data_IF_511482191198
#
_entry.id   IF_511482191198
#
_cell.length_a   1.000
_cell.length_b   1.000
_cell.length_c   1.000
_cell.angle_alpha   90.00
_cell.angle_beta   90.00
_cell.angle_gamma   90.00
#
_symmetry.space_group_name_H-M   'P 1'
#
loop_
_entity.id
_entity.type
_entity.pdbx_description
1 polymer ?
#
# COMPACT_ATOMS: atom_id res chain seq x y z
N UNK A 1 -19.21 -25.53 -6.23
CA UNK A 1 -18.50 -24.66 -6.60
C UNK A 1 -19.31 -23.75 -6.41
N UNK A 2 -18.46 -22.55 -4.99
CA UNK A 2 -18.70 -21.11 -4.62
C UNK A 2 -18.68 -20.09 -6.42
N UNK A 3 -19.72 -19.62 -7.22
CA UNK A 3 -19.13 -18.78 -8.33
C UNK A 3 -18.81 -17.64 -7.14
N UNK A 4 -17.40 -17.33 -7.24
CA UNK A 4 -16.43 -15.79 -6.81
C UNK A 4 -17.46 -14.81 -7.50
N UNK A 5 -18.31 -14.17 -6.62
CA UNK A 5 -18.41 -12.93 -6.92
C UNK A 5 -17.50 -11.69 -7.70
N UNK A 6 -17.74 -11.56 -9.03
CA UNK A 6 -16.86 -10.36 -9.34
C UNK A 6 -16.77 -9.48 -8.63
N UNK A 7 -15.39 -8.73 -8.89
CA UNK A 7 -15.05 -7.59 -7.96
C UNK A 7 -15.43 -6.33 -9.13
N UNK A 8 -15.83 -4.83 -8.86
CA UNK A 8 -15.12 -3.65 -9.25
C UNK A 8 -14.36 -3.19 -8.52
N UNK A 9 -13.46 -2.85 -8.83
CA UNK A 9 -12.32 -1.98 -8.49
C UNK A 9 -11.99 -0.77 -8.36
N UNK A 10 -11.34 -0.32 -7.72
CA UNK A 10 -11.31 1.64 -7.61
C UNK A 10 -10.12 1.88 -6.87
N UNK A 11 -8.94 2.52 -7.88
CA UNK A 11 -8.36 2.84 -6.88
C UNK A 11 -8.34 3.87 -6.46
N UNK A 12 -8.27 4.08 -4.91
CA UNK A 12 -8.36 5.35 -3.92
C UNK A 12 -7.22 5.32 -3.11
N UNK A 13 -5.96 6.18 -3.45
CA UNK A 13 -4.72 6.35 -2.92
C UNK A 13 -4.69 7.13 -1.51
N UNK A 14 -4.16 7.08 -0.42
CA UNK A 14 -4.91 8.35 0.88
C UNK A 14 -5.81 7.95 1.26
N UNK A 15 -6.36 6.51 1.44
CA UNK A 15 -7.70 6.49 1.99
C UNK A 15 -7.69 6.75 3.58
N UNK A 16 -6.22 6.04 4.30
CA UNK A 16 -5.77 6.74 5.34
C UNK A 16 -6.32 7.79 6.31
N UNK A 17 -6.73 8.89 5.53
CA UNK A 17 -6.78 9.93 5.70
C UNK A 17 -8.17 10.30 5.55
N UNK A 18 -8.76 9.59 4.77
CA UNK A 18 -10.17 9.02 5.22
C UNK A 18 -10.81 8.59 5.80
N UNK A 19 -10.51 7.45 6.12
CA UNK A 19 -10.30 6.63 7.19
C UNK A 19 -10.70 7.42 8.58
N UNK A 20 -9.54 8.10 8.91
CA UNK A 20 -9.51 8.77 10.26
C UNK A 20 -10.13 10.02 10.18
N UNK A 21 -10.93 10.81 8.80
CA UNK A 21 -11.54 11.68 9.30
C UNK A 21 -13.04 11.20 9.43
N UNK A 22 -13.30 10.00 8.76
CA UNK A 22 -14.90 9.06 9.20
C UNK A 22 -16.00 9.55 8.36
N UNK A 23 -15.82 10.38 7.48
CA UNK A 23 -17.06 11.17 6.46
C UNK A 23 -16.81 10.71 5.20
N UNK A 24 -18.09 10.88 4.90
CA UNK A 24 -18.88 9.90 3.63
C UNK A 24 -18.42 11.38 2.30
N UNK A 25 -18.63 12.47 2.78
CA UNK A 25 -18.17 13.81 1.86
C UNK A 25 -16.74 14.24 2.21
N UNK A 26 -15.72 13.53 2.46
CA UNK A 26 -13.98 13.73 2.63
C UNK A 26 -13.73 13.83 1.22
N UNK A 27 -13.12 15.04 1.04
CA UNK A 27 -12.30 14.97 -0.28
C UNK A 27 -10.87 14.94 -0.10
N UNK A 28 -9.93 14.40 -0.87
CA UNK A 28 -8.72 13.93 -0.95
C UNK A 28 -8.14 15.09 -1.10
N UNK A 29 -6.69 15.48 -0.63
CA UNK A 29 -5.66 16.67 -1.08
C UNK A 29 -6.08 16.87 -2.52
N UNK A 30 -5.11 17.34 -3.51
CA UNK A 30 -5.14 17.86 -5.00
C UNK A 30 -4.22 16.68 -5.31
N UNK A 31 -3.07 16.36 -4.54
CA UNK A 31 -2.15 15.70 -5.21
C UNK A 31 -2.62 14.31 -4.92
N UNK A 32 -3.35 13.46 -3.69
CA UNK A 32 -3.96 12.46 -3.73
C UNK A 32 -5.04 12.25 -5.21
N UNK A 33 -5.72 13.31 -5.13
CA UNK A 33 -7.04 13.03 -6.46
C UNK A 33 -6.41 13.03 -7.75
N UNK A 34 -5.04 14.28 -7.92
CA UNK A 34 -4.05 13.69 -9.18
C UNK A 34 -3.34 12.52 -9.54
N UNK A 35 -3.24 11.93 -8.58
CA UNK A 35 -2.04 10.25 -8.36
C UNK A 35 -3.66 9.08 -8.39
N UNK A 36 -4.74 9.36 -7.96
CA UNK A 36 -6.27 8.22 -8.42
C UNK A 36 -6.49 8.75 -9.82
N UNK A 37 -6.33 9.82 -10.60
CA UNK A 37 -6.75 10.28 -11.58
C UNK A 37 -5.70 9.76 -13.15
N UNK A 38 -4.36 9.97 -12.12
CA UNK A 38 -3.65 9.52 -13.38
C UNK A 38 -2.99 7.34 -13.04
N UNK A 39 -3.69 7.12 -11.87
CA UNK A 39 -3.32 5.64 -11.74
C UNK A 39 -4.22 4.89 -12.03
N UNK A 40 -5.89 4.93 -11.75
CA UNK A 40 -6.98 4.58 -12.05
C UNK A 40 -7.06 3.35 -12.46
N UNK A 41 -6.16 3.02 -13.81
CA UNK A 41 -6.01 1.66 -14.02
C UNK A 41 -5.24 0.72 -13.63
N UNK A 42 -4.43 0.90 -12.59
CA UNK A 42 -3.55 -0.14 -11.57
C UNK A 42 -4.48 -1.07 -11.17
N UNK A 43 -5.09 -1.16 -11.28
CA UNK A 43 -5.79 -2.21 -10.74
C UNK A 43 -6.05 -3.68 -11.56
N UNK A 44 -5.97 -3.71 -12.72
CA UNK A 44 -6.05 -3.99 -13.71
C UNK A 44 -4.60 -5.78 -13.55
N UNK A 45 -3.24 -4.81 -12.38
CA UNK A 45 -2.67 -5.53 -12.60
C UNK A 45 -2.39 -6.49 -11.77
N UNK A 46 -3.92 -6.54 -10.82
CA UNK A 46 -3.88 -7.53 -9.51
C UNK A 46 -5.37 -7.88 -9.79
N UNK A 47 -5.84 -7.29 -10.13
CA UNK A 47 -7.69 -8.01 -10.33
C UNK A 47 -7.73 -9.57 -11.10
N UNK A 48 -8.44 -9.86 -10.62
CA UNK A 48 -8.68 -11.53 -11.15
C UNK A 48 -9.44 -11.52 -12.36
N UNK A 49 -9.47 -12.20 -13.39
CA UNK A 49 -10.18 -12.95 -14.63
C UNK A 49 -11.62 -12.91 -14.77
N UNK A 50 -12.20 -11.75 -15.45
CA UNK A 50 -13.41 -10.75 -15.31
C UNK A 50 -13.88 -10.15 -14.48
N UNK A 51 -12.95 -10.00 -13.39
CA UNK A 51 -13.46 -8.31 -12.52
C UNK A 51 -13.51 -7.21 -13.63
N UNK A 52 -13.99 -5.97 -13.08
CA UNK A 52 -14.13 -4.87 -13.53
C UNK A 52 -13.60 -3.54 -12.84
N UNK A 53 -12.60 -2.76 -13.60
CA UNK A 53 -12.03 -1.49 -12.78
C UNK A 53 -13.04 -0.73 -13.42
N UNK A 54 -13.36 0.32 -12.38
CA UNK A 54 -14.20 1.84 -12.07
C UNK A 54 -13.03 2.62 -12.33
N UNK A 55 -13.49 3.34 -14.08
CA UNK A 55 -12.39 4.64 -14.21
C UNK A 55 -13.01 5.79 -14.56
N UNK A 56 -12.73 7.02 -14.02
CA UNK A 56 -13.31 8.20 -14.50
C UNK A 56 -13.05 8.80 -16.04
N UNK A 57 -11.43 8.49 -16.48
CA UNK A 57 -11.03 8.78 -17.79
C UNK A 57 -11.09 7.76 -18.33
N UNK A 58 -11.66 7.35 -19.47
CA UNK A 58 -11.48 6.35 -20.81
C UNK A 58 -11.02 7.02 -21.84
N UNK A 59 -10.29 8.10 -21.61
CA UNK A 59 -9.52 8.84 -23.13
C UNK A 59 -7.95 7.93 -22.27
N UNK A 60 -7.73 7.50 -23.75
CA UNK A 60 -6.26 6.50 -23.41
C UNK A 60 -6.60 5.01 -22.97
N UNK A 61 -7.35 4.77 -22.66
CA UNK A 61 -7.33 3.63 -21.73
C UNK A 61 -7.92 2.37 -22.91
N UNK A 62 -8.46 2.97 -24.13
CA UNK A 62 -8.55 1.63 -25.17
C UNK A 62 -7.01 1.39 -25.56
N UNK A 63 -6.67 2.31 -25.98
CA UNK A 63 -5.28 2.23 -26.96
C UNK A 63 -4.34 2.00 -25.72
N UNK A 64 -4.11 2.15 -24.43
CA UNK A 64 -3.28 1.66 -23.30
C UNK A 64 -3.13 0.34 -23.60
N UNK A 65 -4.37 -0.60 -23.50
CA UNK A 65 -5.25 -2.00 -23.69
C UNK A 65 -4.50 -2.11 -24.80
N UNK A 66 -4.89 -1.63 -26.23
CA UNK A 66 -4.33 -2.18 -27.49
C UNK A 66 -2.91 -2.06 -27.40
N UNK A 67 -2.40 -1.05 -26.82
CA UNK A 67 -0.42 -1.13 -26.95
C UNK A 67 0.09 -2.35 -26.32
N UNK A 68 -0.67 -3.16 -25.62
CA UNK A 68 -0.12 -4.11 -24.53
C UNK A 68 -0.19 -5.34 -25.31
N UNK A 69 0.82 -6.66 -25.58
CA UNK A 69 0.69 -7.82 -26.19
C UNK A 69 -0.47 -8.36 -25.75
N UNK A 70 -1.08 -9.35 -26.80
CA UNK A 70 -2.04 -9.94 -26.19
C UNK A 70 -2.46 -11.10 -25.34
N UNK A 71 -1.03 -11.47 -25.51
CA UNK A 71 -0.84 -12.84 -23.99
C UNK A 71 -0.70 -11.71 -22.49
N UNK A 72 -0.74 -10.48 -22.68
CA UNK A 72 -0.24 -9.95 -21.26
C UNK A 72 -1.58 -8.72 -21.07
N UNK A 73 -2.12 -8.90 -21.92
CA UNK A 73 -3.65 -8.07 -21.55
C UNK A 73 -4.25 -9.06 -20.55
N UNK A 74 -4.84 -8.28 -19.31
CA UNK A 74 -5.80 -8.57 -18.19
C UNK A 74 -7.13 -9.01 -19.08
N UNK A 75 -7.98 -10.15 -18.53
CA UNK A 75 -9.42 -10.01 -18.87
C UNK A 75 -9.94 -9.76 -17.59
N UNK A 76 -9.55 -8.32 -17.84
CA UNK A 76 -10.58 -7.04 -17.15
C UNK A 76 -11.08 -6.20 -17.67
N UNK A 77 -12.42 -5.74 -17.47
CA UNK A 77 -13.08 -4.50 -17.92
C UNK A 77 -12.53 -3.33 -17.33
N UNK A 78 -12.46 -2.30 -18.21
CA UNK A 78 -12.12 -0.94 -17.75
C UNK A 78 -13.91 -0.29 -17.99
N UNK A 79 -14.19 0.29 -17.13
CA UNK A 79 -15.96 0.44 -17.20
C UNK A 79 -16.12 2.08 -16.42
N UNK A 80 -16.57 3.15 -17.59
CA UNK A 80 -16.88 4.26 -16.66
C UNK A 80 -18.10 4.26 -15.83
N UNK A 81 -18.78 5.45 -15.67
CA UNK A 81 -19.79 5.14 -14.45
C UNK A 81 -21.08 4.86 -15.15
N UNK A 82 -21.49 5.66 -16.54
CA UNK A 82 -22.33 5.35 -17.47
C UNK A 82 -22.72 3.84 -17.80
N UNK A 83 -21.21 3.46 -18.22
CA UNK A 83 -21.34 2.12 -18.63
C UNK A 83 -21.56 0.91 -17.42
N UNK A 84 -21.28 1.49 -16.41
CA UNK A 84 -21.93 0.27 -15.16
C UNK A 84 -23.13 0.63 -14.74
N UNK A 85 -23.99 1.76 -15.16
CA UNK A 85 -25.15 2.03 -14.76
C UNK A 85 -25.98 0.90 -15.86
N UNK A 86 -25.30 0.77 -17.24
CA UNK A 86 -26.15 0.45 -18.19
C UNK A 86 -25.99 -1.19 -18.04
N UNK A 87 -25.39 -1.47 -17.16
CA UNK A 87 -25.19 -3.22 -16.88
C UNK A 87 -26.44 -3.63 -16.68
N UNK A 88 -26.85 -5.26 -16.71
CA UNK A 88 -27.67 -6.03 -16.38
C UNK A 88 -27.61 -6.90 -15.08
N UNK A 89 -27.89 -6.66 -14.09
CA UNK A 89 -27.74 -7.26 -12.84
C UNK A 89 -28.56 -8.94 -13.17
N UNK A 90 -29.39 -9.06 -13.90
CA UNK A 90 -29.99 -10.82 -14.37
C UNK A 90 -28.64 -11.42 -15.56
N UNK A 91 -28.47 -10.57 -16.46
CA UNK A 91 -26.80 -10.92 -17.03
C UNK A 91 -25.69 -11.19 -16.52
N UNK A 92 -25.35 -10.03 -16.29
CA UNK A 92 -23.95 -9.82 -15.28
C UNK A 92 -24.14 -10.61 -13.98
N UNK A 93 -25.02 -10.13 -13.03
CA UNK A 93 -25.00 -10.63 -11.74
C UNK A 93 -24.18 -9.16 -11.03
N UNK A 94 -24.32 -9.40 -9.48
CA UNK A 94 -23.72 -8.08 -8.73
C UNK A 94 -22.52 -8.02 -9.10
N UNK A 95 -21.67 -7.00 -8.77
CA UNK A 95 -20.47 -6.74 -8.90
C UNK A 95 -20.12 -6.56 -7.30
N UNK A 96 -19.18 -6.82 -6.81
CA UNK A 96 -18.79 -6.83 -5.39
C UNK A 96 -17.85 -5.47 -5.46
N UNK A 97 -17.75 -4.02 -4.48
CA UNK A 97 -17.74 -2.83 -4.73
C UNK A 97 -15.88 -3.44 -3.80
N UNK A 98 -14.89 -3.23 -4.31
CA UNK A 98 -13.53 -3.35 -3.96
C UNK A 98 -12.58 -2.51 -3.93
N UNK A 99 -12.82 -1.14 -3.39
CA UNK A 99 -11.75 0.22 -3.62
C UNK A 99 -10.40 -0.93 -3.35
N UNK A 100 -9.38 0.02 -3.68
CA UNK A 100 -8.04 0.00 -3.01
C UNK A 100 -8.16 -0.14 -1.15
N UNK A 101 -8.74 0.86 -0.99
CA UNK A 101 -8.94 1.02 0.54
C UNK A 101 -10.03 0.71 1.23
N UNK A 102 -10.75 0.55 2.22
CA UNK A 102 -12.30 0.51 2.31
C UNK A 102 -12.01 2.46 3.24
N UNK A 103 -13.08 2.92 2.80
CA UNK A 103 -13.14 4.29 3.46
C UNK A 103 -14.89 4.74 3.16
N UNK A 104 -15.32 5.29 4.10
CA UNK A 104 -16.84 6.14 4.23
C UNK A 104 -17.13 6.89 2.63
N UNK A 105 -16.11 7.96 1.97
CA UNK A 105 -16.11 8.51 0.72
C UNK A 105 -16.34 7.58 -0.29
N UNK A 106 -15.19 6.65 -0.45
CA UNK A 106 -15.11 5.60 -1.27
C UNK A 106 -16.80 5.06 -1.05
N UNK A 107 -17.22 4.69 -0.32
CA UNK A 107 -18.35 3.72 -0.42
C UNK A 107 -19.20 3.88 -0.67
N UNK A 108 -19.44 5.52 -0.29
CA UNK A 108 -20.78 6.58 -0.50
C UNK A 108 -20.30 6.66 -2.38
N UNK A 109 -19.44 6.91 -2.87
CA UNK A 109 -19.14 7.08 -4.04
C UNK A 109 -19.92 5.69 -4.98
N UNK A 110 -19.49 4.71 -4.32
CA UNK A 110 -20.07 3.02 -4.94
C UNK A 110 -21.82 3.30 -4.39
N UNK A 111 -21.98 3.84 -3.60
CA UNK A 111 -23.30 3.64 -3.32
C UNK A 111 -24.43 4.91 -4.08
N UNK A 112 -23.76 5.78 -4.35
CA UNK A 112 -24.19 6.64 -5.56
C UNK A 112 -24.22 6.13 -7.03
N UNK A 113 -23.14 5.16 -6.99
CA UNK A 113 -23.59 4.50 -8.69
C UNK A 113 -24.44 3.51 -8.48
N UNK A 114 -25.01 3.11 -7.82
CA UNK A 114 -25.95 1.95 -7.18
C UNK A 114 -27.34 2.53 -7.43
N UNK A 115 -27.06 3.86 -6.60
CA UNK A 115 -28.44 4.20 -6.73
C UNK A 115 -29.00 4.73 -7.81
N UNK A 116 -27.68 4.86 -9.07
CA UNK A 116 -28.30 5.18 -10.53
C UNK A 116 -28.41 4.08 -11.20
N UNK A 117 -28.61 2.79 -10.93
CA UNK A 117 -28.65 1.71 -11.28
C UNK A 117 -27.36 1.01 -11.21
N UNK A 118 -26.77 0.46 -11.32
CA UNK A 118 -25.46 0.09 -11.19
C UNK A 118 -25.36 -1.48 -10.51
N UNK A 119 -25.53 -2.60 -10.91
CA UNK A 119 -25.76 -3.53 -10.35
C UNK A 119 -24.21 -4.08 -8.82
N UNK A 120 -24.33 -3.03 -8.37
CA UNK A 120 -23.14 -3.16 -7.24
C UNK A 120 -23.63 -3.48 -5.93
N UNK A 121 -23.36 -4.29 -4.96
CA UNK A 121 -22.95 -4.83 -3.65
C UNK A 121 -21.80 -4.30 -3.00
N UNK A 122 -22.35 -2.98 -2.34
CA UNK A 122 -21.09 -2.00 -1.68
C UNK A 122 -21.40 -2.72 -0.28
N UNK A 123 -20.15 -3.28 0.33
CA UNK A 123 -20.10 -3.58 1.49
C UNK A 123 -20.23 -1.92 2.93
N UNK A 124 -20.83 -2.62 3.74
CA UNK A 124 -20.63 -1.73 4.92
C UNK A 124 -19.64 -1.39 5.70
N UNK A 125 -19.62 0.25 5.75
CA UNK A 125 -18.50 0.69 6.53
C UNK A 125 -18.81 0.28 8.18
N UNK A 126 -17.60 -0.19 9.14
CA UNK A 126 -17.80 0.14 10.15
C UNK A 126 -16.89 0.52 11.19
N UNK A 127 -16.70 1.37 12.14
CA UNK A 127 -16.23 1.73 13.02
C UNK A 127 -15.18 0.96 13.55
N UNK A 128 -15.09 -0.29 13.48
CA UNK A 128 -13.85 -1.19 14.06
C UNK A 128 -13.03 -0.93 12.99
N UNK A 129 -13.41 -0.81 11.93
CA UNK A 129 -11.86 -0.78 10.61
C UNK A 129 -11.47 0.43 10.75
N UNK A 130 -12.19 1.59 10.83
CA UNK A 130 -11.24 2.82 11.51
C UNK A 130 -10.11 2.66 13.22
N UNK A 131 -10.83 2.11 13.68
CA UNK A 131 -9.98 1.71 15.26
C UNK A 131 -9.02 0.11 14.91
N UNK A 132 -9.13 -0.40 13.87
CA UNK A 132 -7.87 -1.26 13.14
C UNK A 132 -7.10 -0.16 12.49
N UNK A 133 -7.76 0.59 11.66
CA UNK A 133 -6.45 1.31 10.77
C UNK A 133 -5.45 2.26 11.75
N UNK A 134 -6.23 2.31 12.88
CA UNK A 134 -5.28 3.35 13.73
C UNK A 134 -3.89 2.94 14.36
N UNK A 135 -2.78 3.63 14.60
CA UNK A 135 -1.40 2.93 14.36
C UNK A 135 -1.49 2.38 15.87
N UNK A 136 -2.39 2.36 17.11
CA UNK A 136 -2.03 1.81 18.27
C UNK A 136 -2.43 0.20 17.58
N UNK A 137 -3.28 0.12 16.91
CA UNK A 137 -3.01 -1.35 16.59
C UNK A 137 -2.45 -1.97 15.85
N UNK A 138 -0.98 -1.13 15.00
CA UNK A 138 -0.27 -1.99 14.84
C UNK A 138 1.24 -2.08 15.90
N UNK A 139 1.30 -1.03 16.84
CA UNK A 139 1.65 -1.53 18.15
C UNK A 139 1.36 -2.15 19.26
N UNK A 140 -0.07 -2.75 19.57
CA UNK A 140 -0.53 -3.79 19.89
C UNK A 140 0.06 -5.26 18.96
N UNK A 141 -0.07 -5.55 17.90
CA UNK A 141 0.73 -6.09 16.94
C UNK A 141 1.86 -6.57 17.32
N UNK A 142 2.62 -5.55 17.38
CA UNK A 142 4.09 -5.24 17.58
C UNK A 142 4.27 -5.98 18.65
N UNK A 143 3.64 -5.78 20.16
CA UNK A 143 3.76 -6.48 21.23
C UNK A 143 3.26 -7.81 21.38
N UNK A 144 2.45 -8.40 20.19
CA UNK A 144 2.13 -9.70 20.16
C UNK A 144 2.86 -10.77 19.62
N UNK A 145 3.58 -9.86 18.89
CA UNK A 145 5.18 -10.82 17.76
C UNK A 145 5.89 -10.57 18.55
N UNK A 146 6.14 -9.70 19.32
CA UNK A 146 7.59 -10.05 20.57
C UNK A 146 7.29 -11.05 21.15
N UNK A 147 6.49 -11.07 21.70
CA UNK A 147 5.68 -12.30 22.37
C UNK A 147 6.00 -13.90 22.12
N UNK A 148 5.73 -13.63 21.12
CA UNK A 148 5.80 -15.13 20.27
C UNK A 148 7.20 -15.49 19.44
N UNK A 149 8.04 -14.39 19.69
CA UNK A 149 9.41 -14.33 19.10
C UNK A 149 10.63 -13.74 20.03
N UNK A 150 10.57 -14.29 21.00
CA UNK A 150 11.13 -13.54 22.72
C UNK A 150 12.88 -13.68 22.07
N UNK A 151 13.03 -14.36 21.10
CA UNK A 151 14.50 -14.27 20.16
C UNK A 151 14.77 -13.18 19.49
N UNK A 152 14.27 -12.32 19.57
CA UNK A 152 14.50 -11.21 18.65
C UNK A 152 15.07 -10.08 19.65
N UNK A 153 15.67 -9.36 19.28
CA UNK A 153 16.40 -7.88 20.13
C UNK A 153 15.16 -7.13 20.26
N UNK A 154 15.03 -7.04 21.69
CA UNK A 154 14.25 -5.90 22.07
C UNK A 154 13.96 -4.69 21.41
N UNK A 155 12.64 -4.03 21.12
CA UNK A 155 12.52 -3.10 19.88
C UNK A 155 12.02 -2.13 20.96
N UNK A 156 10.96 -1.41 21.08
CA UNK A 156 10.77 0.17 20.95
C UNK A 156 9.39 0.32 20.82
N UNK A 157 8.33 -0.12 21.70
CA UNK A 157 6.62 0.05 21.49
C UNK A 157 6.90 1.20 21.44
N UNK A 158 5.90 1.92 20.10
CA UNK A 158 5.60 3.17 19.92
C UNK A 158 4.68 3.93 21.32
N UNK A 159 5.25 4.91 22.11
CA UNK A 159 4.46 5.88 22.70
C UNK A 159 3.19 6.11 22.19
N UNK A 160 1.88 6.73 22.75
CA UNK A 160 0.91 7.74 22.27
C UNK A 160 0.52 8.83 23.54
N UNK A 161 1.00 9.94 23.12
CA UNK A 161 1.08 11.22 23.49
C UNK A 161 -0.27 11.60 23.32
N UNK A 162 -1.07 12.31 24.32
CA UNK A 162 -1.76 13.15 24.04
C UNK A 162 -1.51 14.28 24.54
N UNK A 163 -0.42 14.81 24.60
CA UNK A 163 -0.11 16.42 24.94
C UNK A 163 1.11 16.69 24.54
N UNK A 164 1.58 17.92 24.45
CA UNK A 164 3.10 18.22 24.34
C UNK A 164 3.77 18.42 25.30
N UNK A 165 3.18 18.31 26.72
CA UNK A 165 4.00 17.84 27.74
C UNK A 165 4.25 16.61 27.67
N UNK A 166 3.40 15.60 27.39
CA UNK A 166 4.31 13.73 27.37
C UNK A 166 4.89 13.93 26.43
N UNK A 167 5.18 14.48 25.29
CA UNK A 167 6.04 14.41 24.40
C UNK A 167 7.53 15.15 24.82
N UNK A 168 7.30 15.75 25.25
CA UNK A 168 8.74 16.66 26.21
C UNK A 168 9.39 15.42 27.18
N UNK A 169 8.17 14.86 28.05
CA UNK A 169 8.63 13.95 28.87
C UNK A 169 9.30 12.86 28.37
N UNK A 170 8.70 12.16 27.34
CA UNK A 170 9.30 11.23 26.89
C UNK A 170 11.13 11.58 26.16
N UNK A 171 11.03 12.31 25.32
CA UNK A 171 12.36 12.76 25.07
C UNK A 171 13.45 13.30 25.77
N UNK A 172 12.88 13.63 27.06
CA UNK A 172 13.90 13.95 28.01
C UNK A 172 13.96 12.46 28.68
N UNK A 173 13.87 11.42 28.75
CA UNK A 173 13.93 10.36 29.65
C UNK A 173 14.33 9.44 28.38
N UNK A 174 14.20 9.44 27.15
CA UNK A 174 15.09 8.71 25.97
C UNK A 174 16.27 9.26 24.97
N UNK A 175 16.64 8.24 24.26
CA UNK A 175 17.93 9.12 23.61
C UNK A 175 17.44 9.99 22.43
N UNK A 176 17.45 10.80 21.64
CA UNK A 176 17.58 10.80 20.19
C UNK A 176 18.21 9.81 19.16
N UNK A 177 17.85 10.17 17.97
CA UNK A 177 16.60 11.03 17.31
C UNK A 177 15.24 9.79 17.67
N UNK A 178 14.03 10.96 17.32
CA UNK A 178 12.89 10.03 17.39
C UNK A 178 11.84 10.25 16.41
N UNK A 179 10.77 9.97 16.03
CA UNK A 179 9.86 9.44 15.48
C UNK A 179 8.45 9.42 15.81
N UNK A 180 8.19 10.48 15.38
CA UNK A 180 7.00 10.89 15.76
C UNK A 180 6.06 10.84 14.44
N UNK A 181 4.37 10.09 14.79
CA UNK A 181 4.06 10.06 13.52
C UNK A 181 2.29 10.13 14.14
N UNK A 182 1.60 11.06 13.06
CA UNK A 182 0.23 10.98 13.32
C UNK A 182 -0.62 9.79 12.88
N UNK A 183 -1.97 9.13 14.00
CA UNK A 183 -2.44 7.83 13.99
C UNK A 183 -3.28 7.52 12.85
N UNK A 184 -3.26 8.50 11.43
CA UNK A 184 -4.03 8.29 9.80
C UNK A 184 -2.87 8.90 9.38
N UNK A 185 -1.59 8.15 8.28
CA UNK A 185 -1.10 8.80 7.53
C UNK A 185 -0.82 7.93 6.51
N UNK A 186 -0.25 8.16 5.93
CA UNK A 186 -0.51 7.47 4.16
C UNK A 186 1.41 7.99 3.83
N UNK A 187 2.67 7.08 2.69
CA UNK A 187 2.85 7.94 2.35
C UNK A 187 4.14 8.80 2.47
N UNK A 188 4.48 8.42 3.89
CA UNK A 188 5.78 9.55 4.51
C UNK A 188 4.97 11.09 5.17
N UNK A 189 3.91 10.96 4.78
CA UNK A 189 2.73 12.05 5.31
C UNK A 189 2.21 11.88 6.49
N UNK A 190 2.79 12.82 7.51
CA UNK A 190 2.23 13.11 9.00
C UNK A 190 3.63 12.10 9.91
N UNK A 191 4.65 12.37 9.65
CA UNK A 191 5.97 12.09 9.98
C UNK A 191 6.42 13.10 10.20
N UNK A 192 7.31 13.20 11.57
CA UNK A 192 7.99 14.21 12.20
C UNK A 192 9.00 13.61 12.79
N UNK A 193 10.50 13.66 12.28
CA UNK A 193 11.82 13.71 12.88
C UNK A 193 11.95 14.53 13.77
N UNK A 194 12.60 14.41 14.90
CA UNK A 194 13.30 15.27 16.15
C UNK A 194 14.73 14.64 16.68
N UNK A 195 15.61 15.18 15.94
CA UNK A 195 16.98 14.82 16.01
C UNK A 195 17.83 15.16 17.19
N UNK A 196 16.96 15.67 17.87
CA UNK A 196 17.67 16.11 19.26
C UNK A 196 16.72 16.00 20.57
N UNK A 197 16.75 16.03 21.65
CA UNK A 197 16.05 16.33 23.04
C UNK A 197 15.08 17.48 23.04
N UNK A 198 16.14 18.37 22.55
CA UNK A 198 15.13 19.79 22.24
C UNK A 198 14.17 19.96 21.52
N UNK A 199 13.01 20.32 21.46
CA UNK A 199 12.07 21.02 20.57
C UNK A 199 11.91 21.96 20.36
N UNK A 200 12.37 22.02 18.56
CA UNK A 200 11.85 23.60 18.01
C UNK A 200 10.72 24.13 17.88
N UNK A 201 10.58 25.77 17.70
CA UNK A 201 9.38 26.48 17.57
C UNK A 201 8.18 25.44 16.39
N UNK A 202 8.77 25.43 15.21
CA UNK A 202 8.39 24.53 14.10
C UNK A 202 7.77 23.41 14.42
N UNK A 203 9.14 22.38 15.08
CA UNK A 203 8.25 20.95 15.49
C UNK A 203 7.37 21.05 16.82
N UNK A 204 7.29 21.97 17.68
CA UNK A 204 6.34 22.40 18.20
C UNK A 204 5.14 22.75 17.96
N UNK A 205 4.71 23.28 16.99
CA UNK A 205 3.40 23.97 15.89
C UNK A 205 3.03 22.78 14.96
N UNK A 206 3.81 21.69 14.59
CA UNK A 206 3.49 20.54 14.26
C UNK A 206 3.10 19.81 15.00
N UNK A 207 3.05 19.37 16.46
CA UNK A 207 2.85 18.51 17.49
C UNK A 207 1.49 19.09 17.61
N UNK A 208 1.52 20.17 17.86
CA UNK A 208 -0.25 20.91 18.30
C UNK A 208 -0.79 20.76 17.23
N UNK A 209 -0.49 20.80 16.10
CA UNK A 209 -1.26 20.49 14.92
C UNK A 209 -1.86 19.34 14.72
N UNK A 210 -1.04 18.59 14.84
CA UNK A 210 -1.33 16.88 15.01
C UNK A 210 -2.24 16.76 16.05
N UNK A 211 -1.87 17.24 17.40
CA UNK A 211 -2.85 17.04 18.79
C UNK A 211 -4.31 17.82 18.12
N UNK A 212 -4.53 18.83 17.56
CA UNK A 212 -5.57 19.06 17.53
C UNK A 212 -6.35 18.36 16.99
N UNK A 213 -5.41 17.99 15.67
CA UNK A 213 -6.56 17.14 14.10
C UNK A 213 -6.96 15.76 15.22
N UNK A 214 -5.75 14.99 15.31
CA UNK A 214 -6.37 13.80 15.74
C UNK A 214 -6.38 13.53 17.28
N UNK A 215 -5.95 14.20 18.59
CA UNK A 215 -5.90 13.98 19.71
C UNK A 215 -4.83 13.10 20.45
N UNK A 216 -3.83 12.42 19.02
CA UNK A 216 -2.94 11.93 19.81
C UNK A 216 -1.88 11.97 18.63
N UNK A 217 -0.70 11.61 19.22
CA UNK A 217 0.84 11.45 18.42
C UNK A 217 1.45 9.99 19.02
N UNK A 218 1.71 9.46 18.01
CA UNK A 218 2.94 8.43 18.64
C UNK A 218 4.36 8.99 18.45
N UNK A 219 5.04 8.18 19.25
CA UNK A 219 6.75 8.73 19.45
C UNK A 219 7.48 7.48 19.88
N UNK A 220 8.36 6.92 19.28
CA UNK A 220 9.23 5.71 19.00
C UNK A 220 10.86 6.37 18.77
N UNK A 221 11.91 5.59 19.22
CA UNK A 221 13.10 6.21 18.50
C UNK A 221 13.43 5.68 17.09
N UNK A 222 13.94 6.54 16.55
CA UNK A 222 14.48 6.76 15.13
C UNK A 222 15.29 5.59 14.90
N UNK A 223 15.44 4.15 14.32
CA UNK A 223 16.05 3.40 14.28
C UNK A 223 17.10 3.98 13.05
N UNK A 224 18.50 2.94 12.80
CA UNK A 224 19.50 3.07 11.85
C UNK A 224 18.78 2.21 10.74
N UNK A 225 17.96 2.40 10.38
CA UNK A 225 17.17 1.36 9.00
C UNK A 225 18.14 1.35 7.84
N UNK A 226 18.71 -0.20 7.52
CA UNK A 226 19.12 -0.74 6.46
C UNK A 226 18.21 -1.24 5.25
N UNK A 227 17.07 -1.90 5.62
CA UNK A 227 16.30 -2.46 4.46
C UNK A 227 14.54 -2.41 4.59
N UNK A 228 13.94 -1.68 4.16
CA UNK A 228 12.46 -2.08 4.60
C UNK A 228 11.92 -3.29 3.57
N UNK A 229 10.96 -3.82 3.93
CA UNK A 229 10.17 -4.98 3.86
C UNK A 229 8.92 -5.19 4.37
N UNK A 230 7.80 -5.95 3.39
CA UNK A 230 6.92 -6.01 3.98
C UNK A 230 6.50 -7.45 3.42
N UNK A 231 5.34 -7.84 4.46
CA UNK A 231 4.74 -9.06 4.09
C UNK A 231 2.84 -8.88 3.73
N UNK A 232 2.87 -9.54 2.60
CA UNK A 232 1.04 -8.98 1.96
C UNK A 232 0.72 -10.75 2.58
N UNK A 233 -0.87 -10.07 2.98
CA UNK A 233 -1.78 -11.25 3.35
C UNK A 233 -2.81 -10.91 2.92
N UNK A 234 -3.81 -11.95 2.65
CA UNK A 234 -5.42 -11.75 2.49
C UNK A 234 -6.37 -11.96 3.77
N UNK A 235 -6.96 -12.02 4.39
CA UNK A 235 -8.31 -12.17 5.29
C UNK A 235 -9.29 -12.14 5.06
N UNK A 236 -9.85 -13.40 5.03
CA UNK A 236 -11.30 -14.04 4.56
C UNK A 236 -12.18 -13.58 5.32
N UNK A 237 -12.37 -12.63 6.73
CA UNK A 237 -12.89 -11.98 7.54
C UNK A 237 -13.89 -12.77 8.29
N UNK A 238 -13.30 -14.05 8.60
CA UNK A 238 -14.21 -15.28 9.60
C UNK A 238 -12.96 -15.75 10.47
N UNK A 239 -11.61 -14.71 10.40
CA UNK A 239 -10.66 -15.45 11.25
C UNK A 239 -9.50 -15.76 10.92
N UNK A 240 -9.41 -16.41 9.66
CA UNK A 240 -8.02 -16.65 8.77
C UNK A 240 -7.67 -16.11 7.96
N UNK A 241 -6.30 -15.82 8.47
CA UNK A 241 -5.12 -14.77 7.24
C UNK A 241 -4.55 -15.74 6.73
N UNK A 242 -3.94 -15.64 5.55
CA UNK A 242 -3.39 -16.17 4.75
C UNK A 242 -2.14 -15.23 4.10
N UNK A 243 -0.79 -16.10 4.05
CA UNK A 243 0.46 -15.50 3.96
C UNK A 243 0.09 -15.08 1.85
N UNK A 244 0.08 -13.95 1.73
CA UNK A 244 0.39 -13.68 0.13
C UNK A 244 1.51 -13.56 -0.88
N UNK A 245 2.59 -12.80 -0.12
CA UNK A 245 3.58 -12.60 -0.63
C UNK A 245 4.96 -11.77 -0.12
N UNK A 246 5.87 -11.58 -0.26
CA UNK A 246 7.27 -10.55 -0.06
C UNK A 246 7.01 -9.69 -0.70
N UNK A 247 7.50 -8.64 -0.58
CA UNK A 247 7.55 -7.61 -0.75
C UNK A 247 9.31 -6.86 -0.27
N UNK A 248 9.70 -6.66 -1.14
CA UNK A 248 10.96 -5.64 -0.85
C UNK A 248 10.84 -4.53 -1.43
N UNK A 249 11.04 -3.29 -0.71
CA UNK A 249 11.33 -2.41 -1.52
C UNK A 249 12.31 -1.36 -0.85
N UNK A 250 12.17 0.48 -1.48
CA UNK A 250 12.78 1.00 -1.24
C UNK A 250 12.01 2.41 -0.97
N UNK A 251 12.34 3.06 0.14
CA UNK A 251 11.83 4.55 0.76
C UNK A 251 12.18 5.41 0.49
N UNK A 252 11.63 6.80 0.07
CA UNK A 252 12.62 8.34 0.34
C UNK A 252 13.04 7.74 1.65
N UNK A 253 14.26 8.92 1.87
CA UNK A 253 14.43 9.22 3.61
C UNK A 253 12.94 10.09 4.19
N UNK A 254 12.06 10.61 3.72
CA UNK A 254 10.63 10.84 4.49
C UNK A 254 9.91 9.86 4.40
N UNK A 255 10.19 8.46 4.40
CA UNK A 255 9.35 7.54 4.27
C UNK A 255 8.46 7.40 2.89
N UNK A 256 8.11 7.95 1.80
CA UNK A 256 7.51 7.76 0.96
C UNK A 256 7.94 6.68 -0.06
N UNK A 257 7.12 5.80 -0.31
CA UNK A 257 7.13 4.34 -1.21
C UNK A 257 7.83 5.09 -2.75
N UNK A 258 9.05 4.75 -2.89
CA UNK A 258 10.10 4.92 -4.57
C UNK A 258 9.72 4.25 -5.74
N UNK A 259 9.87 2.39 -4.68
CA UNK A 259 9.65 1.11 -5.83
C UNK A 259 9.62 0.24 -5.17
N UNK A 260 9.20 -0.84 -5.86
CA UNK A 260 9.83 -2.47 -5.61
C UNK A 260 10.18 -3.27 -6.39
N UNK A 261 11.06 -4.27 -5.40
CA UNK A 261 11.86 -5.23 -6.53
C UNK A 261 10.91 -6.20 -6.77
N UNK A 262 11.07 -7.00 -7.87
CA UNK A 262 10.29 -7.72 -9.30
C UNK A 262 11.03 -8.92 -9.34
N UNK A 263 10.58 -9.88 -8.53
CA UNK A 263 11.25 -11.09 -9.23
C UNK A 263 10.58 -12.69 -8.68
N UNK A 264 11.63 -13.78 -9.04
CA UNK A 264 11.12 -14.63 -7.88
C UNK A 264 11.26 -14.31 -6.69
N UNK A 265 10.23 -15.31 -5.92
CA UNK A 265 10.00 -15.00 -4.40
C UNK A 265 11.13 -15.64 -3.75
N UNK A 266 11.93 -16.70 -4.31
CA UNK A 266 13.49 -16.82 -3.52
C UNK A 266 14.31 -16.47 -3.77
N UNK A 267 14.62 -15.19 -4.68
CA UNK A 267 15.33 -14.74 -5.34
C UNK A 267 15.19 -13.22 -4.49
N UNK A 268 14.03 -12.92 -4.41
CA UNK A 268 13.69 -11.91 -3.53
C UNK A 268 14.00 -12.13 -2.04
N UNK A 269 13.84 -13.52 -1.62
CA UNK A 269 14.20 -13.18 -0.20
C UNK A 269 15.64 -13.20 -0.24
N UNK A 270 16.39 -13.63 -1.12
CA UNK A 270 18.01 -13.30 -1.28
C UNK A 270 18.68 -12.09 -1.14
N UNK A 271 18.04 -11.35 -1.54
CA UNK A 271 18.22 -10.03 -1.36
C UNK A 271 18.15 -9.23 -0.47
N UNK A 272 17.76 -9.88 1.14
CA UNK A 272 16.93 -9.52 2.12
C UNK A 272 18.64 -9.38 3.08
N UNK A 273 18.60 -8.79 3.80
CA UNK A 273 20.26 -9.09 5.15
C UNK A 273 19.54 -10.46 5.50
N UNK A 274 21.37 -11.00 5.58
CA UNK A 274 21.46 -12.29 6.40
C UNK A 274 20.73 -13.00 7.54
N UNK A 275 20.20 -12.09 8.12
CA UNK A 275 19.18 -12.36 9.74
C UNK A 275 17.59 -12.90 8.70
N UNK A 276 17.69 -12.59 7.74
CA UNK A 276 16.35 -13.11 7.34
C UNK A 276 16.07 -14.29 6.18
N UNK A 277 17.51 -14.83 5.92
CA UNK A 277 17.77 -15.38 4.87
C UNK A 277 17.66 -17.12 5.52
N UNK A 278 17.52 -17.17 6.92
CA UNK A 278 17.42 -17.93 7.51
C UNK A 278 15.79 -18.64 8.22
N UNK A 279 15.64 -19.57 9.11
CA UNK A 279 14.40 -19.43 9.71
C UNK A 279 13.81 -18.84 10.35
N UNK A 280 14.36 -17.65 10.18
CA UNK A 280 13.48 -16.68 11.32
C UNK A 280 12.51 -16.09 10.57
N UNK A 281 12.74 -15.72 9.07
CA UNK A 281 12.12 -15.13 8.41
C UNK A 281 10.29 -16.08 8.37
N UNK A 282 10.63 -17.73 8.42
CA UNK A 282 9.33 -18.29 8.38
C UNK A 282 8.43 -18.53 9.59
N UNK A 283 9.36 -18.58 10.78
CA UNK A 283 8.87 -17.70 11.92
C UNK A 283 8.22 -16.57 12.68
N UNK A 284 9.00 -15.51 11.65
CA UNK A 284 8.45 -14.41 11.75
C UNK A 284 6.88 -14.25 10.96
N UNK A 285 6.67 -15.21 9.54
CA UNK A 285 5.87 -14.50 9.23
C UNK A 285 4.34 -15.60 9.97
N UNK A 286 5.34 -16.82 10.37
CA UNK A 286 3.91 -17.47 11.01
C UNK A 286 3.22 -16.63 12.36
N UNK A 287 4.25 -16.40 13.19
CA UNK A 287 3.91 -15.06 14.63
C UNK A 287 3.15 -13.92 13.95
N UNK A 288 3.72 -13.53 12.65
CA UNK A 288 2.50 -11.99 12.11
C UNK A 288 0.65 -12.56 11.84
N UNK A 289 1.29 -14.09 10.75
CA UNK A 289 0.03 -14.49 11.10
C UNK A 289 -1.13 -14.55 11.75
N UNK A 290 -0.52 -15.17 12.82
CA UNK A 290 -1.32 -16.21 13.73
C UNK A 290 -1.95 -14.28 14.59
N UNK A 291 -0.86 -13.66 14.60
CA UNK A 291 -1.22 -12.63 15.32
C UNK A 291 -2.88 -11.69 14.32
N UNK A 292 -1.94 -11.53 13.20
CA UNK A 292 -3.22 -11.32 12.28
C UNK A 292 -4.53 -11.48 12.27
N UNK A 293 -4.64 -13.40 12.55
CA UNK A 293 -5.54 -14.31 12.66
C UNK A 293 -6.36 -13.42 14.45
N UNK A 294 -5.74 -13.39 15.23
CA UNK A 294 -6.20 -12.91 16.34
C UNK A 294 -7.10 -11.40 16.37
N UNK A 295 -6.48 -10.33 15.68
CA UNK A 295 -6.44 -9.27 15.56
C UNK A 295 -7.61 -8.71 14.67
N UNK A 296 -7.21 -9.34 13.56
CA UNK A 296 -8.15 -8.31 12.54
C UNK A 296 -9.01 -9.05 11.81
N UNK A 297 -8.29 -10.91 11.73
CA UNK A 297 -9.24 -11.43 10.62
C UNK A 297 -10.57 -11.63 10.91
N UNK A 298 -10.91 -11.63 12.33
CA UNK A 298 -12.29 -11.60 11.93
C UNK A 298 -13.22 -10.36 11.89
N UNK A 299 -12.64 -9.12 11.66
CA UNK A 299 -13.06 -7.98 11.43
C UNK A 299 -13.03 -7.01 9.74
N UNK A 300 -11.44 -7.75 9.08
CA UNK A 300 -11.35 -6.66 7.99
C UNK A 300 -11.29 -8.36 6.71
N UNK A 301 -11.81 -7.88 6.12
CA UNK A 301 -11.85 -8.79 4.58
C UNK A 301 -11.15 -8.24 3.20
N UNK A 302 -10.48 -8.72 3.14
CA UNK A 302 -9.47 -8.33 1.97
C UNK A 302 -8.00 -8.57 1.58
N UNK A 303 -7.26 -7.90 1.08
CA UNK A 303 -6.07 -7.89 1.18
C UNK A 303 -5.22 -6.81 2.10
N UNK A 304 -4.26 -6.87 2.56
CA UNK A 304 -3.88 -6.49 4.03
C UNK A 304 -1.67 -6.93 3.97
N UNK A 305 -1.01 -5.23 4.28
CA UNK A 305 0.32 -5.52 4.27
C UNK A 305 0.69 -5.11 5.55
N UNK A 306 1.83 -5.88 6.08
CA UNK A 306 2.60 -5.51 7.83
C UNK A 306 4.06 -5.30 6.94
N UNK A 307 4.23 -3.71 7.25
CA UNK A 307 5.33 -3.02 7.06
C UNK A 307 6.11 -3.39 8.14
N UNK A 308 7.65 -4.35 7.67
CA UNK A 308 8.80 -4.23 8.52
C UNK A 308 10.28 -3.74 8.15
N UNK A 309 10.93 -3.45 8.88
CA UNK A 309 12.27 -3.09 8.68
C UNK A 309 13.15 -3.84 9.27
N UNK A 310 14.93 -4.40 8.47
CA UNK A 310 16.05 -4.17 8.96
C UNK A 310 16.52 -3.07 9.50
N UNK A 311 17.07 -3.30 10.52
CA UNK A 311 17.83 -1.93 11.31
C UNK A 311 19.08 -2.24 11.54
N UNK A 312 20.55 -1.34 11.79
CA UNK A 312 21.59 -2.24 12.59
C UNK A 312 21.79 -1.04 13.98
N UNK A 313 21.73 -2.18 15.05
CA UNK A 313 22.47 -1.84 16.32
C UNK A 313 23.47 -1.70 16.82
N UNK A 314 23.19 -0.58 18.17
CA UNK A 314 24.53 0.17 18.46
C UNK A 314 25.70 -0.61 18.34
N UNK A 315 25.69 -1.61 18.44
CA UNK A 315 26.52 -3.05 18.40
C UNK A 315 27.42 -3.32 17.29
N UNK A 316 27.19 -2.55 16.30
CA UNK A 316 27.04 -2.85 14.81
C UNK A 316 25.72 -4.16 14.32
N UNK A 317 25.63 -5.06 14.83
CA UNK A 317 24.74 -6.04 14.90
C UNK A 317 23.14 -5.71 13.65
N UNK A 318 22.99 -6.57 13.02
CA UNK A 318 21.36 -6.71 11.95
C UNK A 318 20.27 -6.73 13.59
N UNK A 319 19.16 -5.99 12.86
CA UNK A 319 18.03 -6.71 13.84
C UNK A 319 16.73 -6.36 13.11
N UNK A 320 15.52 -6.88 13.33
CA UNK A 320 14.52 -6.85 12.78
C UNK A 320 13.31 -5.92 13.47
N UNK A 321 12.49 -5.06 12.74
CA UNK A 321 11.23 -4.23 13.54
C UNK A 321 10.17 -5.21 12.77
N UNK A 322 9.81 -6.53 14.02
CA UNK A 322 8.94 -7.08 12.63
C UNK A 322 7.62 -6.71 12.82
N UNK A 323 6.92 -5.56 13.23
CA UNK A 323 5.54 -4.45 12.65
C UNK A 323 5.65 -3.27 13.16
N UNK A 324 5.92 -2.32 11.79
CA UNK A 324 5.96 -0.87 11.47
C UNK A 324 4.85 -0.42 11.74
N UNK A 325 3.72 -0.80 10.56
CA UNK A 325 2.46 -0.47 9.68
C UNK A 325 1.87 -1.76 9.52
N UNK A 326 0.44 -1.35 9.74
CA UNK A 326 -0.42 -2.39 9.38
C UNK A 326 -1.41 -1.21 8.39
N UNK A 327 -1.41 -2.20 7.11
CA UNK A 327 -1.92 -1.45 5.84
C UNK A 327 -3.07 -2.03 5.57
N UNK A 328 -4.32 -1.82 5.94
CA UNK A 328 -5.85 -2.36 5.50
C UNK A 328 -6.11 -2.13 4.33
N UNK A 329 -5.65 -2.72 3.31
CA UNK A 329 -5.72 -2.28 2.01
C UNK A 329 -4.84 -2.90 0.69
N UNK A 330 -4.63 -2.54 -0.40
CA UNK A 330 -4.07 -3.15 -1.16
C UNK A 330 -2.54 -2.47 -0.80
N UNK A 331 -1.74 -2.75 -1.33
CA UNK A 331 -0.08 -2.41 -1.40
C UNK A 331 0.51 -1.77 -2.64
N UNK A 332 0.82 -1.49 -2.45
CA UNK A 332 2.01 -1.78 -4.09
C UNK A 332 2.92 -2.60 -3.58
N UNK A 333 3.31 -3.34 -2.44
CA UNK A 333 3.72 -4.25 -2.28
C UNK A 333 3.40 -5.28 -2.80
N UNK A 334 1.66 -5.61 -2.53
CA UNK A 334 1.06 -6.54 -3.27
C UNK A 334 0.83 -6.30 -5.02
N UNK A 335 0.85 -5.04 -5.47
CA UNK A 335 1.08 -5.30 -6.80
C UNK A 335 2.31 -5.53 -7.36
N UNK A 336 3.64 -5.61 -6.39
CA UNK A 336 4.91 -6.03 -6.75
C UNK A 336 4.73 -7.71 -6.73
N UNK A 337 4.15 -8.18 -5.92
CA UNK A 337 4.03 -9.76 -5.76
C UNK A 337 2.86 -10.36 -6.72
N UNK A 338 1.99 -9.64 -7.38
CA UNK A 338 1.22 -10.04 -8.67
C UNK A 338 1.83 -9.94 -10.02
N UNK A 339 2.59 -8.75 -9.83
CA UNK A 339 3.49 -7.98 -11.14
C UNK A 339 4.59 -8.95 -11.14
N UNK A 340 5.47 -9.98 -10.43
CA UNK A 340 5.95 -11.02 -10.49
C UNK A 340 5.44 -12.29 -10.70
N UNK A 341 4.14 -12.64 -9.95
CA UNK A 341 3.62 -13.47 -10.40
C UNK A 341 3.09 -14.00 -12.52
N UNK A 342 2.81 -12.72 -12.62
CA UNK A 342 1.90 -12.52 -13.62
C UNK A 342 2.39 -12.32 -14.99
N UNK A 343 3.84 -11.14 -15.00
CA UNK A 343 3.97 -10.15 -15.96
C UNK A 343 5.17 -10.59 -15.94
N UNK A 344 6.16 -10.61 -15.03
CA UNK A 344 7.39 -10.19 -15.07
C UNK A 344 8.12 -11.93 -15.21
N UNK A 345 9.29 -12.19 -16.27
CA UNK A 345 9.75 -13.81 -16.34
C UNK A 345 10.42 -14.17 -14.94
N UNK A 346 9.88 -15.39 -14.49
CA UNK A 346 10.95 -15.83 -13.42
C UNK A 346 12.21 -15.91 -13.16
N UNK A 347 13.45 -15.99 -13.97
CA UNK A 347 14.83 -15.69 -14.48
C UNK A 347 14.96 -14.36 -14.42
N UNK A 348 13.88 -12.87 -14.46
CA UNK A 348 14.32 -11.62 -14.48
C UNK A 348 14.20 -11.17 -13.23
N UNK A 349 14.88 -10.38 -12.99
CA UNK A 349 14.80 -9.11 -12.10
C UNK A 349 14.12 -7.75 -12.51
N UNK A 350 13.87 -7.17 -11.64
CA UNK A 350 13.03 -5.91 -11.77
C UNK A 350 12.64 -5.06 -10.88
N UNK A 351 11.75 -3.69 -10.93
CA UNK A 351 11.80 -2.88 -10.11
C UNK A 351 9.72 -2.11 -10.70
N UNK A 352 9.13 -2.34 -9.32
CA UNK A 352 7.81 -1.67 -9.76
C UNK A 352 8.49 0.13 -9.40
N UNK A 353 8.36 0.77 -10.26
CA UNK A 353 8.13 2.30 -9.91
C UNK A 353 7.02 3.22 -9.98
N UNK A 354 6.92 4.38 -8.82
CA UNK A 354 5.82 4.70 -8.85
C UNK A 354 6.78 6.59 -8.90
N UNK A 355 6.44 7.21 -10.19
CA UNK A 355 7.11 8.28 -10.65
C UNK A 355 6.43 9.58 -10.42
N UNK A 356 6.63 10.80 -9.60
CA UNK A 356 5.83 12.30 -10.07
C UNK A 356 6.50 13.30 -10.87
N UNK A 357 6.35 13.93 -12.13
CA UNK A 357 6.40 14.46 -12.69
C UNK A 357 6.13 15.74 -12.06
N UNK A 358 6.70 16.85 -12.53
CA UNK A 358 6.43 18.26 -11.81
C UNK A 358 5.88 19.09 -12.32
N UNK A 359 5.65 19.08 -13.93
CA UNK A 359 4.60 19.66 -15.38
C UNK A 359 4.01 18.68 -16.11
N UNK A 360 3.01 19.15 -16.40
CA UNK A 360 2.28 18.18 -17.58
C UNK A 360 2.92 18.01 -18.92
N UNK A 361 2.75 17.13 -19.20
CA UNK A 361 4.17 16.55 -20.70
C UNK A 361 5.56 16.16 -20.07
N UNK A 362 5.72 16.02 -19.03
CA UNK A 362 7.13 15.43 -18.47
C UNK A 362 6.66 14.45 -18.40
N UNK A 363 5.74 13.81 -17.66
CA UNK A 363 5.36 12.19 -17.40
C UNK A 363 5.17 11.40 -18.67
N UNK A 364 4.68 11.65 -19.83
CA UNK A 364 5.02 11.43 -21.52
C UNK A 364 6.44 11.73 -22.24
N UNK A 365 6.85 12.53 -22.03
CA UNK A 365 8.46 12.65 -22.45
C UNK A 365 9.49 11.90 -21.79
N UNK A 366 9.11 11.22 -20.24
CA UNK A 366 9.75 10.79 -19.58
C UNK A 366 9.42 9.24 -19.77
N UNK A 367 8.24 9.11 -19.99
CA UNK A 367 7.73 7.51 -20.80
C UNK A 367 8.13 7.20 -22.32
N UNK A 368 8.53 8.02 -22.69
CA UNK A 368 8.77 7.70 -24.10
C UNK A 368 10.59 7.88 -24.44
N UNK A 369 10.74 8.55 -23.67
CA UNK A 369 12.58 8.22 -23.07
C UNK A 369 12.47 7.01 -22.73
N UNK A 370 12.03 6.06 -21.53
CA UNK A 370 12.03 5.35 -21.31
C UNK A 370 12.13 4.08 -22.26
N UNK A 371 11.03 3.68 -22.89
CA UNK A 371 10.87 2.97 -23.51
C UNK A 371 11.75 2.74 -25.09
N UNK A 372 12.31 4.21 -25.27
CA UNK A 372 13.67 4.30 -26.26
C UNK A 372 14.67 3.62 -25.71
N UNK A 373 15.15 3.93 -24.54
CA UNK A 373 16.50 3.29 -23.72
C UNK A 373 16.28 1.99 -23.45
N UNK A 374 15.02 1.43 -23.07
CA UNK A 374 14.91 0.46 -22.40
C UNK A 374 13.47 -0.21 -23.35
N UNK A 375 13.57 -0.85 -24.58
CA UNK A 375 12.81 -1.50 -24.99
C UNK A 375 11.88 -2.68 -25.28
N UNK A 376 11.02 -3.00 -25.04
CA UNK A 376 10.45 -4.55 -24.01
C UNK A 376 11.11 -5.67 -24.95
N UNK A 377 11.44 -6.89 -23.95
CA UNK A 377 11.64 -8.21 -25.24
C UNK A 377 10.82 -9.14 -23.66
N UNK A 378 9.99 -9.54 -24.58
CA UNK A 378 8.84 -10.85 -24.03
C UNK A 378 9.70 -12.64 -24.50
N UNK A 379 9.62 -13.06 -23.23
CA UNK A 379 10.06 -15.00 -23.23
C UNK A 379 8.45 -16.05 -22.42
N UNK A 380 8.36 -16.63 -23.26
CA UNK A 380 7.12 -17.39 -22.45
C UNK A 380 6.27 -16.17 -22.48
N UNK A 381 5.72 -15.43 -23.29
CA UNK A 381 4.13 -14.43 -22.22
C UNK A 381 4.64 -13.74 -21.47
N UNK A 382 5.99 -13.39 -21.11
CA UNK A 382 6.14 -12.57 -19.46
C UNK A 382 7.35 -11.81 -20.05
N UNK A 383 7.69 -10.41 -19.65
CA UNK A 383 8.85 -9.30 -19.93
C UNK A 383 9.82 -9.85 -19.50
N UNK A 384 10.60 -10.15 -19.91
CA UNK A 384 12.01 -10.67 -20.00
C UNK A 384 12.76 -9.62 -19.53
N UNK A 385 13.02 -8.59 -20.34
CA UNK A 385 13.90 -7.17 -20.37
C UNK A 385 12.49 -6.11 -20.78
N UNK A 386 13.25 -4.89 -20.46
CA UNK A 386 12.58 -3.77 -20.89
C UNK A 386 11.52 -2.64 -19.60
N UNK A 387 11.46 -1.52 -20.32
CA UNK A 387 10.39 -0.78 -19.37
C UNK A 387 9.01 -0.68 -20.22
N UNK A 388 7.91 -1.33 -19.14
CA UNK A 388 6.81 -1.69 -19.52
C UNK A 388 5.76 -0.37 -18.79
N UNK A 389 5.30 0.55 -19.04
CA UNK A 389 4.15 1.52 -18.38
C UNK A 389 3.15 -0.21 -18.01
N UNK A 390 2.42 0.91 -16.56
CA UNK A 390 1.27 -0.17 -15.52
C UNK A 390 0.20 0.62 -15.83
N UNK A 391 -0.07 2.27 -16.47
CA UNK A 391 -0.85 2.81 -16.74
C UNK A 391 -1.13 3.89 -18.13
N UNK A 392 -1.90 4.49 -18.49
CA UNK A 392 -2.27 5.25 -19.47
C UNK A 392 -1.10 6.30 -19.30
N UNK A 393 -0.31 6.97 -20.24
CA UNK A 393 0.57 7.99 -19.99
C UNK A 393 0.21 9.27 -20.96
N UNK A 394 -0.48 10.09 -20.20
CA UNK A 394 -0.98 11.19 -21.29
C UNK A 394 -0.42 12.23 -21.13
N UNK A 395 -0.43 13.46 -22.01
CA UNK A 395 0.16 15.05 -21.97
C UNK A 395 -0.03 15.52 -20.67
N UNK A 396 -1.65 14.97 -20.16
CA UNK A 396 -1.86 15.69 -18.75
C UNK A 396 -1.31 15.08 -17.67
N UNK A 397 -1.03 14.13 -17.75
CA UNK A 397 -0.45 12.72 -16.60
C UNK A 397 0.83 13.37 -15.63
N UNK A 398 0.47 13.62 -14.30
CA UNK A 398 1.63 13.94 -13.44
C UNK A 398 2.45 12.56 -12.67
N UNK A 399 1.91 11.05 -12.27
CA UNK A 399 2.12 10.50 -11.91
C UNK A 399 2.56 9.27 -13.12
N UNK A 400 3.18 8.62 -13.21
CA UNK A 400 3.43 7.14 -13.91
C UNK A 400 3.55 6.06 -12.97
N UNK A 401 2.95 4.83 -13.83
CA UNK A 401 3.25 3.69 -12.63
C UNK A 401 3.82 2.78 -14.12
N UNK A 402 5.31 2.18 -13.55
CA UNK A 402 5.85 1.39 -14.67
C UNK A 402 6.88 0.34 -14.28
N UNK A 403 7.22 -1.18 -14.66
CA UNK A 403 8.37 -1.59 -14.30
C UNK A 403 9.70 -1.77 -15.37
N UNK A 404 10.59 -2.16 -14.83
CA UNK A 404 11.72 -1.62 -15.03
C UNK A 404 12.57 -3.22 -15.18
N UNK A 405 12.92 -3.84 -16.50
CA UNK A 405 13.42 -5.73 -16.02
C UNK A 405 14.26 -5.31 -16.64
N UNK A 406 15.65 -5.61 -16.50
CA UNK A 406 17.01 -5.79 -16.38
C UNK A 406 17.92 -7.58 -16.00
#
# INVERSE_FOLDING_TARGET
MRTSSRRLHRFNPGHEAAVGIGQANYTPDAASRRMADDLETLPLWYADSGDSVWITHTEGADQFLDSLPLFLRPDVRLLAADALCRLSADVEGPLLATPWGLSPDVLAAFERLRRRGAPILVPTWSDALRTLTHRQTAARCLERVLRRLPELPPVAVPRFCASVGEVVDYVTTCQAPFMLKTPFSCSGRGILTLENTSITDPERRWIEGALRRWGVVSIEPKLDKTADFALEFHSDGHGCVTYAGLSVFDTHPRGAFTGARLGDPDRLRGQLPDILRGPLFDRLRTAVTDTLCDTVGRIYSGFLGVDMLVYRRPDGSAAVHPFIELNLRYTMGLVAVELSRRVVHPDAIGRLLIARCPAPGDALRAHQADSRRLPTHFADGRLRAGCLSLVPVTPASLFRAFIEVV
#
